data_IF_815348554236
#
_entry.id   IF_815348554236
#
_cell.length_a   1.000
_cell.length_b   1.000
_cell.length_c   1.000
_cell.angle_alpha   90.00
_cell.angle_beta   90.00
_cell.angle_gamma   90.00
#
_symmetry.space_group_name_H-M   'P 1'
#
loop_
_entity.id
_entity.type
_entity.pdbx_description
1 polymer ?
#
# COMPACT_ATOMS: atom_id res chain seq x y z
N UNK A 1 -12.90 -0.95 40.28
CA UNK A 1 -11.39 -1.52 39.58
C UNK A 1 -11.80 -3.23 39.26
N UNK A 2 -13.24 -3.53 39.07
CA UNK A 2 -12.43 -5.33 38.74
C UNK A 2 -13.03 -5.39 37.57
N UNK A 3 -13.65 -4.48 36.83
CA UNK A 3 -14.06 -4.73 35.32
C UNK A 3 -13.11 -4.28 34.56
N UNK A 4 -12.34 -3.34 34.76
CA UNK A 4 -11.08 -2.72 34.15
C UNK A 4 -10.48 -3.73 33.85
N UNK A 5 -10.04 -4.75 35.27
CA UNK A 5 -8.82 -5.56 34.93
C UNK A 5 -9.08 -6.53 33.89
N UNK A 6 -10.50 -6.97 33.56
CA UNK A 6 -10.52 -8.17 33.33
C UNK A 6 -10.45 -8.25 31.62
N UNK A 7 -10.80 -6.56 31.17
CA UNK A 7 -10.53 -5.92 29.81
C UNK A 7 -9.21 -6.00 29.50
N UNK A 8 -8.31 -5.88 30.23
CA UNK A 8 -7.00 -5.63 29.97
C UNK A 8 -6.30 -7.10 29.99
N UNK A 9 -6.37 -7.88 30.66
CA UNK A 9 -6.17 -9.06 30.58
C UNK A 9 -6.55 -10.13 29.30
N UNK A 10 -7.86 -10.24 28.82
CA UNK A 10 -8.03 -10.42 27.43
C UNK A 10 -7.67 -9.95 26.26
N UNK A 11 -7.53 -8.78 26.59
CA UNK A 11 -6.53 -7.61 25.32
C UNK A 11 -5.35 -8.25 25.53
N UNK A 12 -4.73 -8.45 26.27
CA UNK A 12 -2.99 -8.86 26.14
C UNK A 12 -2.94 -10.65 26.18
N UNK A 13 -4.36 -11.17 25.43
CA UNK A 13 -4.33 -12.13 25.67
C UNK A 13 -4.35 -12.77 24.05
N UNK A 14 -5.01 -11.64 23.26
CA UNK A 14 -5.74 -11.76 22.07
C UNK A 14 -4.80 -10.88 20.69
N UNK A 15 -4.41 -9.92 21.27
CA UNK A 15 -3.51 -8.78 20.39
C UNK A 15 -2.16 -8.71 21.26
N UNK A 16 -1.44 -9.47 20.29
CA UNK A 16 0.33 -9.28 21.45
C UNK A 16 0.77 -7.85 21.35
N UNK A 17 0.13 -6.95 20.37
CA UNK A 17 0.54 -5.53 20.36
C UNK A 17 -0.64 -4.96 20.76
N UNK A 18 -0.87 -4.83 21.58
CA UNK A 18 -1.87 -4.14 22.95
C UNK A 18 -1.22 -4.22 24.01
N UNK A 19 -0.54 -5.77 24.40
CA UNK A 19 0.39 -5.89 24.85
C UNK A 19 1.72 -4.79 25.34
N UNK A 20 2.10 -4.83 23.94
CA UNK A 20 3.29 -3.44 23.63
C UNK A 20 2.96 -2.41 24.32
N UNK A 21 1.83 -1.61 23.54
CA UNK A 21 1.16 -0.50 23.82
C UNK A 21 0.91 0.02 25.27
N UNK A 22 0.53 -1.09 25.90
CA UNK A 22 -0.17 -0.68 27.65
C UNK A 22 1.34 -1.35 28.50
N UNK A 23 2.50 -1.79 27.95
CA UNK A 23 3.69 -1.80 28.87
C UNK A 23 4.52 -0.43 28.62
N UNK A 24 4.27 0.20 27.13
CA UNK A 24 4.74 1.84 27.15
C UNK A 24 3.67 2.49 28.14
N UNK A 25 2.87 2.52 28.03
CA UNK A 25 1.75 3.32 28.87
C UNK A 25 2.67 3.45 30.21
N UNK A 26 2.26 1.97 30.60
CA UNK A 26 2.51 1.76 32.15
C UNK A 26 4.51 2.37 32.28
N UNK A 27 5.21 2.15 31.64
CA UNK A 27 6.41 2.87 31.97
C UNK A 27 6.33 4.69 31.39
N UNK A 28 6.16 5.26 31.03
CA UNK A 28 6.24 6.41 31.10
C UNK A 28 7.06 7.35 30.44
N UNK A 29 7.37 6.78 29.26
CA UNK A 29 8.54 7.20 28.12
C UNK A 29 7.13 7.65 27.02
N UNK A 30 6.59 9.29 27.43
CA UNK A 30 5.93 10.27 27.10
C UNK A 30 6.88 10.95 26.03
N UNK A 31 6.72 10.78 24.73
CA UNK A 31 7.62 11.16 23.78
C UNK A 31 6.21 12.42 23.26
N UNK A 32 6.72 13.40 22.60
CA UNK A 32 5.84 14.57 22.60
C UNK A 32 4.64 14.22 22.02
N UNK A 33 3.52 14.35 22.30
CA UNK A 33 2.03 14.07 21.63
C UNK A 33 1.44 13.93 20.29
N UNK A 34 1.96 14.64 19.28
CA UNK A 34 2.12 14.91 18.10
C UNK A 34 2.69 13.94 17.36
N UNK A 35 4.30 13.54 17.28
CA UNK A 35 4.84 12.31 17.10
C UNK A 35 4.22 11.06 17.02
N UNK A 36 3.38 11.33 18.42
CA UNK A 36 2.94 9.60 18.60
C UNK A 36 1.40 9.61 17.22
N UNK A 37 0.92 10.55 17.15
CA UNK A 37 -0.07 10.35 16.26
C UNK A 37 0.04 9.73 14.95
N UNK A 38 0.82 10.51 14.72
CA UNK A 38 1.39 10.38 12.98
C UNK A 38 2.13 8.66 13.01
N UNK A 39 2.95 8.55 14.02
CA UNK A 39 3.44 6.64 13.98
C UNK A 39 2.39 6.02 14.60
N UNK A 40 1.23 6.58 15.26
CA UNK A 40 0.14 5.42 15.83
C UNK A 40 -0.39 5.36 14.21
N UNK A 41 -1.07 6.02 13.72
CA UNK A 41 -1.61 5.78 11.90
C UNK A 41 -0.64 5.04 11.42
N UNK A 42 0.75 5.30 11.22
CA UNK A 42 1.65 4.78 10.30
C UNK A 42 1.64 3.07 10.54
N UNK A 43 1.71 2.60 11.87
CA UNK A 43 1.87 1.35 12.64
C UNK A 43 0.18 0.72 12.00
N UNK A 44 -0.70 1.24 12.29
CA UNK A 44 -2.33 0.94 11.50
C UNK A 44 -2.11 0.52 10.14
N UNK A 45 -1.99 1.65 9.67
CA UNK A 45 -1.69 1.78 8.28
C UNK A 45 -1.02 0.40 7.68
N UNK A 46 0.31 0.02 8.47
CA UNK A 46 1.32 -1.00 7.61
C UNK A 46 0.61 -2.30 8.70
N UNK A 47 0.14 -2.58 9.43
CA UNK A 47 -0.70 -3.81 9.88
C UNK A 47 -1.51 -3.73 8.94
N UNK A 48 -2.82 -3.44 8.50
CA UNK A 48 -3.98 -3.20 7.81
C UNK A 48 -3.53 -3.33 6.27
N UNK A 49 -2.25 -2.75 5.93
CA UNK A 49 -1.72 -3.12 4.56
C UNK A 49 -1.24 -4.64 4.84
N UNK A 50 -0.67 -4.79 5.83
CA UNK A 50 -0.16 -6.43 5.48
C UNK A 50 -1.21 -7.22 5.45
N UNK A 51 -2.19 -7.28 6.25
CA UNK A 51 -3.68 -8.26 6.21
C UNK A 51 -4.04 -8.23 5.22
N UNK A 52 -4.66 -7.00 4.79
CA UNK A 52 -5.48 -6.66 3.24
C UNK A 52 -4.64 -6.59 1.97
N UNK A 53 -3.26 -6.60 1.98
CA UNK A 53 -2.77 -6.14 0.92
C UNK A 53 -3.01 -5.03 -0.09
N UNK A 54 -4.61 -4.27 0.12
CA UNK A 54 -4.35 -3.51 -0.74
C UNK A 54 -5.64 -2.39 0.18
N UNK A 55 -4.83 -0.73 0.15
CA UNK A 55 -5.66 -0.06 0.43
C UNK A 55 -5.27 1.44 -0.12
N UNK A 56 -6.46 2.29 0.43
CA UNK A 56 -6.73 3.40 -0.53
C UNK A 56 -6.69 4.61 0.41
N UNK A 57 -5.73 5.66 0.73
CA UNK A 57 -5.64 6.75 1.33
C UNK A 57 -6.54 8.17 0.74
N UNK A 58 -7.88 7.90 1.41
CA UNK A 58 -8.77 9.38 0.68
C UNK A 58 -8.62 10.54 1.58
N UNK A 59 -8.86 10.93 1.15
CA UNK A 59 -9.34 13.04 2.03
C UNK A 59 -9.59 14.20 0.99
N UNK A 60 -9.57 15.19 1.85
CA UNK A 60 -9.69 16.39 1.56
C UNK A 60 -7.96 16.90 0.54
N UNK A 61 -8.29 17.55 -0.48
CA UNK A 61 -6.98 17.96 -0.99
C UNK A 61 -5.98 18.95 -0.17
N UNK A 62 -4.74 18.22 0.04
CA UNK A 62 -3.63 18.77 0.88
C UNK A 62 -3.69 18.04 2.30
N UNK A 63 -4.35 16.99 2.40
CA UNK A 63 -4.30 16.51 3.53
C UNK A 63 -3.18 15.40 3.88
N UNK A 64 -1.90 15.63 2.39
CA UNK A 64 -0.73 14.86 2.98
C UNK A 64 -0.96 13.14 2.55
N UNK A 65 -1.63 13.16 1.79
CA UNK A 65 -2.15 12.08 0.98
C UNK A 65 -0.29 10.90 0.94
N UNK A 66 0.22 11.96 -0.55
CA UNK A 66 0.99 11.53 -1.20
C UNK A 66 2.63 11.21 -0.65
N UNK A 67 2.88 12.48 0.78
CA UNK A 67 4.10 12.34 1.79
C UNK A 67 4.10 10.97 2.45
N UNK A 68 2.40 10.52 2.80
CA UNK A 68 2.13 9.80 4.02
C UNK A 68 2.22 8.03 3.09
N UNK A 69 1.98 8.09 2.03
CA UNK A 69 2.21 6.86 0.99
C UNK A 69 3.51 6.48 0.86
N UNK A 70 4.56 7.61 0.56
CA UNK A 70 6.18 7.39 0.44
C UNK A 70 6.36 6.78 1.68
N UNK A 71 6.06 7.30 3.06
CA UNK A 71 6.46 6.85 4.54
C UNK A 71 5.88 5.45 4.91
N UNK A 72 4.43 4.66 4.38
CA UNK A 72 4.24 4.11 4.76
C UNK A 72 4.99 2.68 3.71
N UNK A 73 5.32 3.21 2.31
CA UNK A 73 6.35 2.45 1.61
C UNK A 73 7.72 2.20 1.93
N UNK A 74 8.45 2.87 2.69
CA UNK A 74 9.51 3.25 3.36
C UNK A 74 9.60 2.03 4.33
N UNK A 75 8.07 2.15 5.61
CA UNK A 75 8.00 1.43 6.67
C UNK A 75 7.71 -0.09 6.32
N UNK A 76 7.00 -0.20 5.54
CA UNK A 76 6.63 -1.59 5.25
C UNK A 76 7.97 -2.23 3.89
N UNK A 77 9.09 -1.67 3.41
CA UNK A 77 9.92 -2.38 2.82
C UNK A 77 11.14 -2.51 3.64
N UNK A 78 11.46 -1.34 4.61
CA UNK A 78 12.56 -1.14 5.57
C UNK A 78 12.32 -1.11 6.39
N UNK A 79 11.66 -2.28 7.47
CA UNK A 79 11.20 -1.93 8.67
C UNK A 79 12.40 -1.95 9.83
N UNK A 80 13.49 -1.84 9.80
CA UNK A 80 14.51 -1.08 10.14
C UNK A 80 15.54 0.04 10.02
N UNK A 81 14.31 1.35 9.05
CA UNK A 81 14.31 2.39 8.85
C UNK A 81 14.35 3.50 10.05
N UNK A 82 15.36 3.98 10.54
CA UNK A 82 15.02 4.93 11.29
C UNK A 82 15.21 6.35 10.70
N UNK A 83 14.17 7.37 10.84
CA UNK A 83 14.15 8.63 10.07
C UNK A 83 12.78 8.76 9.63
N UNK A 84 11.80 8.51 9.91
CA UNK A 84 10.18 8.54 9.48
C UNK A 84 9.42 9.36 9.44
N UNK A 85 10.34 10.23 10.56
CA UNK A 85 10.07 12.09 10.95
C UNK A 85 10.71 12.88 10.44
N UNK A 86 11.26 12.74 9.74
CA UNK A 86 12.68 13.64 8.87
C UNK A 86 12.17 12.76 7.16
N UNK A 87 11.21 14.02 6.55
CA UNK A 87 10.91 13.81 5.48
C UNK A 87 11.93 13.78 4.24
N UNK A 88 13.01 14.54 4.60
CA UNK A 88 13.92 14.03 3.38
C UNK A 88 14.39 12.99 3.19
N UNK A 89 15.06 12.61 4.34
CA UNK A 89 15.31 10.97 4.42
C UNK A 89 14.25 9.70 3.77
N UNK A 90 13.16 10.10 4.21
CA UNK A 90 12.05 9.29 3.86
C UNK A 90 12.00 8.91 2.48
N UNK A 91 12.09 10.01 1.52
CA UNK A 91 11.98 10.55 0.51
C UNK A 91 13.87 10.19 -0.15
N UNK A 92 14.58 10.09 -0.02
CA UNK A 92 16.01 9.63 -0.17
C UNK A 92 16.26 7.82 -0.22
N UNK A 93 15.22 7.32 1.01
CA UNK A 93 15.33 5.64 0.69
C UNK A 93 13.77 5.35 0.59
N UNK A 94 12.95 6.09 0.02
CA UNK A 94 11.80 6.12 -1.09
C UNK A 94 12.74 6.32 -2.49
N UNK A 95 13.49 6.95 -2.83
CA UNK A 95 14.07 6.49 -4.37
C UNK A 95 15.15 5.49 -4.42
N UNK A 96 15.85 4.77 -3.89
CA UNK A 96 16.40 4.04 -3.24
C UNK A 96 15.59 2.77 -3.77
N UNK A 97 14.80 2.68 -2.91
CA UNK A 97 13.66 1.44 -2.64
C UNK A 97 13.02 1.03 -4.62
N UNK A 98 12.85 2.25 -5.14
CA UNK A 98 12.46 2.53 -6.31
C UNK A 98 13.26 2.17 -7.83
N UNK A 99 14.19 2.58 -7.12
CA UNK A 99 15.15 2.29 -7.96
C UNK A 99 15.77 0.82 -7.69
N UNK A 100 16.16 0.27 -6.89
CA UNK A 100 15.96 -1.35 -6.86
C UNK A 100 14.49 -1.71 -7.27
N UNK A 101 13.43 -1.20 -7.78
CA UNK A 101 12.04 -1.87 -8.14
C UNK A 101 11.33 -2.63 -7.11
N UNK A 102 11.27 -1.96 -5.81
CA UNK A 102 10.14 -2.57 -4.69
C UNK A 102 9.79 -1.73 -4.68
N UNK A 103 9.40 -0.70 -5.52
CA UNK A 103 8.47 0.53 -5.56
C UNK A 103 8.62 0.91 -6.77
N UNK A 104 7.08 0.92 -7.62
CA UNK A 104 6.34 1.16 -8.54
C UNK A 104 5.33 2.11 -8.04
N UNK A 105 5.30 3.64 -9.22
CA UNK A 105 4.37 4.08 -9.10
C UNK A 105 3.49 4.73 -10.67
N UNK A 106 2.44 5.04 -10.25
CA UNK A 106 1.52 5.42 -11.43
C UNK A 106 0.60 6.12 -11.51
N UNK A 107 0.23 7.25 -12.23
CA UNK A 107 -0.75 7.78 -11.56
C UNK A 107 -2.11 7.66 -12.64
N UNK A 108 -3.05 7.13 -12.20
CA UNK A 108 -4.73 6.65 -13.02
C UNK A 108 -5.09 8.21 -13.82
N UNK A 109 -5.64 8.08 -14.89
CA UNK A 109 -6.36 9.08 -15.13
C UNK A 109 -7.47 8.60 -16.41
N UNK A 110 -8.44 9.36 -17.04
CA UNK A 110 -8.98 9.00 -17.85
C UNK A 110 -8.88 7.66 -18.93
N UNK A 111 -7.89 8.53 -19.98
CA UNK A 111 -7.94 7.77 -20.82
C UNK A 111 -7.07 6.22 -20.66
N UNK A 112 -6.30 6.12 -19.26
CA UNK A 112 -5.81 4.52 -18.94
C UNK A 112 -6.39 3.55 -19.03
N UNK A 113 -5.88 2.84 -19.57
CA UNK A 113 -7.08 1.25 -19.62
C UNK A 113 -6.20 -0.20 -19.56
N UNK A 114 -6.41 -1.06 -20.19
CA UNK A 114 -6.14 -2.32 -19.66
C UNK A 114 -4.48 -2.51 -19.89
N UNK A 115 -4.37 -2.19 -21.28
CA UNK A 115 -3.40 -2.25 -22.03
C UNK A 115 -1.95 -1.35 -21.64
N UNK A 116 -2.47 -0.20 -21.15
CA UNK A 116 -1.16 0.25 -20.51
C UNK A 116 -0.67 0.21 -18.86
N UNK A 117 -1.96 -0.36 -18.41
CA UNK A 117 -1.54 -1.17 -17.20
C UNK A 117 -1.41 -2.57 -17.04
N UNK A 118 -1.91 -3.49 -17.43
CA UNK A 118 -1.16 -5.17 -17.89
C UNK A 118 -0.48 -5.35 -18.86
N UNK A 119 -1.06 -5.77 -20.07
CA UNK A 119 -0.11 -5.50 -21.09
C UNK A 119 -1.04 -5.41 -22.40
N UNK A 120 -0.56 -4.89 -23.33
CA UNK A 120 -1.06 -4.36 -24.39
C UNK A 120 0.24 -4.68 -25.69
N UNK A 121 -0.64 -4.40 -26.82
CA UNK A 121 -0.48 -4.35 -28.27
C UNK A 121 0.30 -3.26 -28.52
N UNK A 122 1.76 -3.28 -28.68
CA UNK A 122 2.12 -2.27 -29.57
C UNK A 122 2.90 -1.73 -30.30
N UNK A 123 2.91 -1.48 -31.57
CA UNK A 123 3.42 -1.55 -33.11
C UNK A 123 4.90 -1.31 -32.62
N UNK A 124 5.85 -1.94 -33.24
CA UNK A 124 7.06 -1.51 -33.99
C UNK A 124 7.53 -1.66 -35.39
N UNK A 125 8.48 -0.66 -36.00
CA UNK A 125 8.78 -0.71 -36.72
C UNK A 125 10.48 -1.72 -37.30
N UNK A 126 9.76 -2.83 -38.03
CA UNK A 126 10.80 -3.82 -38.40
C UNK A 126 10.97 -3.41 -39.71
N UNK A 127 12.40 -2.52 -39.86
CA UNK A 127 12.48 -2.03 -41.49
C UNK A 127 11.12 -1.51 -42.21
N UNK A 128 10.69 -1.76 -42.85
CA UNK A 128 9.47 -1.36 -44.22
C UNK A 128 7.96 -2.05 -43.08
N UNK A 129 8.02 -3.09 -42.21
CA UNK A 129 7.11 -3.42 -41.82
C UNK A 129 6.30 -2.98 -40.35
N UNK A 130 5.28 -2.71 -40.14
CA UNK A 130 4.66 -3.19 -39.45
C UNK A 130 4.43 -4.74 -37.98
N UNK A 131 5.18 -5.07 -37.01
CA UNK A 131 4.72 -5.88 -36.17
C UNK A 131 4.27 -5.43 -34.83
N UNK A 132 3.35 -6.46 -34.42
CA UNK A 132 2.58 -6.12 -33.45
C UNK A 132 3.68 -6.68 -31.77
N UNK A 133 4.25 -6.36 -30.72
CA UNK A 133 4.93 -6.89 -29.63
C UNK A 133 3.95 -6.36 -28.77
N UNK A 134 3.74 -7.83 -27.95
CA UNK A 134 2.84 -7.73 -26.32
C UNK A 134 4.02 -6.78 -25.25
N UNK A 135 3.56 -5.75 -25.22
CA UNK A 135 4.24 -5.35 -24.26
C UNK A 135 3.75 -4.96 -22.48
N UNK A 136 4.68 -5.68 -21.58
CA UNK A 136 3.54 -5.42 -19.93
C UNK A 136 3.98 -4.24 -19.83
N UNK A 137 2.83 -3.93 -18.55
CA UNK A 137 1.94 -3.11 -18.59
C UNK A 137 2.87 -2.64 -17.42
N UNK A 138 2.89 -1.78 -15.82
CA UNK A 138 3.32 -1.52 -14.66
C UNK A 138 3.03 -2.66 -13.28
N UNK A 139 1.68 -2.67 -13.69
CA UNK A 139 1.55 -4.00 -13.14
C UNK A 139 1.96 -5.21 -12.62
N UNK A 140 1.85 -5.80 -14.72
CA UNK A 140 2.70 -7.09 -14.87
C UNK A 140 4.01 -6.86 -14.39
N UNK A 141 4.87 -6.03 -14.66
CA UNK A 141 5.87 -5.81 -14.16
C UNK A 141 6.22 -5.71 -13.09
N UNK A 142 5.60 -5.26 -11.97
CA UNK A 142 6.18 -5.46 -10.56
C UNK A 142 5.28 -6.07 -9.88
N UNK A 143 4.65 -7.25 -10.96
CA UNK A 143 3.95 -8.76 -9.90
C UNK A 143 5.39 -9.73 -10.54
N UNK A 144 5.87 -9.46 -11.95
CA UNK A 144 7.09 -9.99 -12.36
C UNK A 144 8.33 -9.87 -11.21
N UNK A 145 8.32 -8.40 -11.03
CA UNK A 145 9.78 -8.35 -10.17
C UNK A 145 9.47 -8.95 -8.34
N UNK A 146 8.60 -8.90 -8.24
CA UNK A 146 7.98 -9.50 -6.79
C UNK A 146 7.83 -11.17 -7.01
N UNK A 147 7.75 -12.01 -7.83
CA UNK A 147 8.41 -13.21 -7.60
C UNK A 147 9.80 -13.26 -8.01
N UNK A 148 10.78 -12.56 -8.84
CA UNK A 148 11.82 -13.03 -9.13
C UNK A 148 12.61 -12.66 -7.93
N UNK A 149 12.46 -12.22 -7.04
CA UNK A 149 12.92 -11.69 -5.12
C UNK A 149 12.46 -13.01 -4.54
N UNK A 150 11.01 -13.76 -4.51
CA UNK A 150 10.66 -14.76 -4.28
C UNK A 150 11.47 -16.00 -4.48
N UNK A 151 11.90 -15.91 -5.70
CA UNK A 151 12.36 -17.37 -6.54
C UNK A 151 13.97 -16.87 -6.51
N UNK A 152 14.40 -16.38 -6.90
CA UNK A 152 16.09 -16.23 -7.45
C UNK A 152 16.92 -16.71 -6.22
N UNK A 153 16.76 -16.52 -5.03
CA UNK A 153 17.85 -16.90 -3.88
C UNK A 153 17.69 -18.78 -4.26
N UNK A 154 15.91 -19.28 -3.99
CA UNK A 154 15.69 -20.19 -3.61
C UNK A 154 16.23 -21.21 -4.74
N UNK A 155 15.85 -20.99 -6.03
CA UNK A 155 16.24 -21.39 -7.11
C UNK A 155 17.17 -21.59 -7.31
N UNK A 156 18.23 -20.58 -7.51
CA UNK A 156 19.91 -20.46 -7.37
C UNK A 156 20.89 -21.39 -6.25
N UNK A 157 20.10 -21.53 -4.89
CA UNK A 157 20.32 -22.52 -4.05
C UNK A 157 19.88 -23.77 -4.37
N UNK A 158 18.67 -24.30 -4.86
CA UNK A 158 18.35 -25.69 -5.48
C UNK A 158 19.49 -25.98 -6.98
N UNK A 159 19.89 -25.26 -7.92
CA UNK A 159 20.95 -25.41 -8.60
C UNK A 159 21.96 -25.78 -8.01
N UNK A 160 22.57 -25.05 -7.06
CA UNK A 160 24.42 -25.46 -6.58
C UNK A 160 23.91 -26.75 -5.47
N UNK A 161 22.66 -26.85 -4.79
CA UNK A 161 22.74 -28.07 -4.43
C UNK A 161 22.66 -29.38 -5.29
N UNK A 162 21.93 -29.05 -6.09
CA UNK A 162 22.18 -30.10 -7.12
C UNK A 162 23.53 -30.32 -7.58
N UNK A 163 24.36 -29.25 -7.63
CA UNK A 163 25.86 -29.34 -7.88
C UNK A 163 26.45 -30.32 -7.27
N UNK A 164 25.89 -30.10 -5.57
CA UNK A 164 26.43 -30.55 -4.67
C UNK A 164 26.21 -32.12 -4.17
N UNK A 165 25.68 -32.63 -5.17
CA UNK A 165 24.79 -33.97 -4.84
C UNK A 165 24.70 -34.54 -6.23
N UNK A 166 26.04 -34.37 -7.72
CA UNK A 166 25.93 -34.50 -8.75
C UNK A 166 26.79 -36.36 -8.16
N UNK A 167 26.20 -36.98 -8.88
CA UNK A 167 26.35 -38.26 -9.03
C UNK A 167 26.42 -39.35 -7.38
N UNK A 168 26.08 -40.48 -7.77
CA UNK A 168 25.27 -41.70 -6.88
C UNK A 168 26.38 -41.30 -5.03
N UNK A 169 27.67 -40.70 -5.78
CA UNK A 169 29.22 -41.07 -5.15
C UNK A 169 28.82 -40.18 -3.91
N UNK A 170 28.44 -38.81 -3.99
CA UNK A 170 27.83 -38.06 -3.43
C UNK A 170 26.53 -37.14 -3.06
N UNK A 171 25.94 -38.62 -2.87
CA UNK A 171 24.68 -38.90 -2.41
C UNK A 171 24.65 -38.23 -0.92
N UNK A 172 24.12 -37.16 -0.60
CA UNK A 172 23.35 -36.96 0.91
C UNK A 172 21.86 -37.76 1.18
N UNK A 173 22.21 -37.38 2.67
CA UNK A 173 20.70 -38.15 3.68
C UNK A 173 20.41 -36.47 3.69
N UNK A 174 19.24 -36.70 3.91
CA UNK A 174 18.25 -35.57 4.21
C UNK A 174 16.99 -36.05 5.19
N UNK A 175 16.50 -35.24 6.40
CA UNK A 175 15.39 -35.70 7.03
C UNK A 175 14.33 -35.36 6.57
N UNK A 176 13.40 -36.27 6.59
CA UNK A 176 11.63 -36.73 5.57
C UNK A 176 10.90 -35.63 6.27
N UNK A 177 10.02 -34.91 5.84
CA UNK A 177 9.29 -33.98 6.59
C UNK A 177 8.48 -34.57 7.65
N UNK A 178 8.32 -35.80 8.34
CA UNK A 178 8.15 -36.20 9.80
C UNK A 178 9.17 -36.56 10.47
N UNK A 179 10.47 -36.29 10.02
CA UNK A 179 11.10 -36.63 11.34
C UNK A 179 11.77 -38.14 11.24
N UNK A 180 10.58 -38.86 10.87
CA UNK A 180 10.74 -40.13 11.17
C UNK A 180 11.96 -41.22 10.46
N UNK A 181 12.49 -40.57 9.45
CA UNK A 181 13.09 -41.04 8.46
C UNK A 181 14.12 -40.48 7.58
N UNK A 182 15.01 -40.95 6.78
CA UNK A 182 15.96 -40.19 5.99
C UNK A 182 15.28 -40.25 4.88
N UNK A 183 15.75 -39.63 3.70
CA UNK A 183 15.72 -40.10 2.70
C UNK A 183 17.45 -39.73 1.64
N UNK A 184 17.40 -40.57 1.12
CA UNK A 184 18.80 -40.29 0.26
C UNK A 184 18.50 -39.83 -1.14
N UNK A 185 18.86 -38.80 -1.34
CA UNK A 185 19.02 -37.74 -2.99
C UNK A 185 20.45 -37.51 -3.65
N UNK A 186 20.67 -37.78 -4.52
CA UNK A 186 21.23 -37.92 -5.77
C UNK A 186 21.05 -36.63 -7.12
N UNK A 187 21.71 -36.35 -8.10
CA UNK A 187 21.17 -35.97 -9.49
C UNK A 187 22.38 -36.57 -10.04
N UNK A 188 22.26 -37.30 -11.25
CA UNK A 188 23.18 -37.22 -12.53
C UNK A 188 22.95 -36.23 -13.29
N UNK A 189 24.37 -35.36 -14.12
CA UNK A 189 24.26 -34.40 -14.81
C UNK A 189 23.58 -34.63 -16.08
N UNK A 190 22.32 -33.83 -16.93
CA UNK A 190 21.73 -33.73 -17.73
C UNK A 190 20.29 -34.99 -17.39
N UNK A 191 20.04 -34.80 -16.26
CA UNK A 191 18.88 -35.61 -16.07
C UNK A 191 17.87 -34.75 -15.50
N UNK A 192 16.86 -34.25 -15.95
CA UNK A 192 15.64 -33.24 -15.45
C UNK A 192 15.21 -33.93 -14.56
N UNK A 193 15.45 -35.03 -13.44
CA UNK A 193 14.90 -35.70 -11.93
C UNK A 193 16.19 -35.66 -11.03
N UNK A 194 15.73 -35.26 -9.90
CA UNK A 194 16.30 -35.85 -8.92
C UNK A 194 16.01 -37.45 -8.39
N UNK A 195 16.92 -38.41 -8.02
CA UNK A 195 16.60 -39.38 -7.43
C UNK A 195 17.04 -39.80 -6.21
N UNK A 196 15.75 -39.93 -5.96
CA UNK A 196 15.78 -40.38 -4.36
C UNK A 196 15.22 -41.44 -3.62
N UNK A 197 15.52 -42.10 -2.70
CA UNK A 197 15.82 -43.24 -2.30
C UNK A 197 15.00 -42.88 -0.11
N UNK A 198 14.39 -43.80 -0.02
CA UNK A 198 13.95 -44.01 1.58
C UNK A 198 15.30 -44.47 2.21
N UNK A 199 15.65 -44.22 3.22
CA UNK A 199 16.07 -45.40 4.04
C UNK A 199 15.54 -46.21 5.06
N UNK A 200 14.05 -46.31 5.05
CA UNK A 200 12.92 -47.38 5.43
C UNK A 200 13.30 -48.38 4.61
N UNK A 201 13.24 -48.20 3.94
CA UNK A 201 13.08 -49.12 2.79
C UNK A 201 14.34 -50.31 2.78
N UNK A 202 15.37 -49.99 3.25
CA UNK A 202 16.38 -51.05 3.40
C UNK A 202 16.41 -52.22 4.46
N UNK A 203 15.53 -51.51 5.34
CA UNK A 203 15.09 -52.93 6.62
C UNK A 203 14.59 -53.59 6.27
N UNK A 204 13.27 -53.42 5.26
CA UNK A 204 12.67 -54.60 4.90
C UNK A 204 12.71 -55.28 3.83
N UNK A 205 13.83 -56.12 3.96
CA UNK A 205 14.18 -57.33 2.77
C UNK A 205 14.68 -56.77 1.18
N UNK A 206 15.85 -57.34 1.80
CA UNK A 206 17.03 -57.25 0.09
C UNK A 206 16.72 -57.05 -1.15
N UNK A 207 15.16 -55.94 -1.74
CA UNK A 207 15.41 -55.68 -3.06
C UNK A 207 15.32 -54.38 -3.01
N UNK A 208 15.92 -54.16 -3.67
CA UNK A 208 16.61 -52.77 -4.67
C UNK A 208 15.53 -51.72 -5.10
N UNK A 209 14.43 -51.41 -4.81
CA UNK A 209 13.45 -50.68 -4.69
C UNK A 209 14.19 -49.23 -5.59
N UNK A 210 13.73 -49.42 -7.03
CA UNK A 210 13.97 -48.22 -7.91
C UNK A 210 14.02 -46.86 -7.06
N UNK A 211 14.63 -45.86 -7.68
CA UNK A 211 14.77 -44.42 -6.98
C UNK A 211 13.22 -43.98 -7.68
N UNK A 212 12.87 -43.17 -6.41
CA UNK A 212 11.93 -42.36 -7.05
C UNK A 212 11.99 -40.83 -7.41
N UNK A 213 11.55 -40.64 -8.85
CA UNK A 213 12.08 -39.77 -9.14
C UNK A 213 11.33 -38.29 -9.05
N UNK A 214 11.73 -37.07 -8.82
CA UNK A 214 11.66 -36.20 -8.48
C UNK A 214 11.79 -34.88 -9.90
N UNK A 215 10.77 -34.37 -10.44
CA UNK A 215 10.72 -33.62 -11.80
C UNK A 215 11.44 -32.23 -10.73
N UNK A 216 12.75 -31.57 -11.68
CA UNK A 216 13.61 -30.72 -11.09
C UNK A 216 12.52 -29.30 -11.71
N UNK A 217 12.06 -28.86 -12.68
CA UNK A 217 11.28 -27.94 -12.91
C UNK A 217 9.84 -27.60 -11.90
N UNK A 218 9.16 -29.03 -11.53
CA UNK A 218 8.32 -28.79 -11.04
C UNK A 218 8.83 -28.89 -9.17
N UNK A 219 10.07 -29.08 -8.60
CA UNK A 219 10.75 -29.00 -7.69
C UNK A 219 10.85 -27.35 -7.19
N UNK A 220 11.44 -26.72 -8.42
CA UNK A 220 11.82 -25.31 -8.76
C UNK A 220 10.14 -24.67 -8.43
N UNK A 221 9.44 -24.93 -9.42
CA UNK A 221 7.95 -24.58 -8.93
C UNK A 221 7.25 -24.37 -8.24
N UNK A 222 7.69 -25.44 -7.57
CA UNK A 222 7.34 -25.84 -5.85
C UNK A 222 7.72 -24.85 -4.94
N UNK A 223 8.81 -24.65 -4.69
CA UNK A 223 9.69 -24.03 -3.62
C UNK A 223 9.26 -22.29 -3.62
N UNK A 224 8.53 -22.08 -5.05
CA UNK A 224 8.46 -20.32 -5.49
C UNK A 224 6.68 -20.49 -5.23
N UNK A 225 6.44 -21.60 -4.39
CA UNK A 225 4.88 -21.42 -4.31
C UNK A 225 3.39 -21.52 -5.67
N UNK A 226 4.74 -21.89 -6.93
CA UNK A 226 3.51 -21.78 -7.97
C UNK A 226 2.28 -23.33 -8.06
N UNK A 227 2.50 -24.27 -7.00
CA UNK A 227 1.41 -24.59 -6.76
C UNK A 227 1.59 -26.23 -7.40
N UNK A 228 2.80 -26.38 -8.36
CA UNK A 228 2.71 -27.45 -9.17
C UNK A 228 2.74 -28.69 -8.38
N UNK A 229 2.06 -29.95 -8.57
CA UNK A 229 1.77 -31.21 -7.67
C UNK A 229 3.10 -31.76 -8.50
N UNK A 230 4.35 -32.31 -7.74
CA UNK A 230 5.17 -33.58 -8.03
C UNK A 230 4.42 -34.93 -7.64
N UNK A 231 5.14 -36.05 -8.52
CA UNK A 231 4.56 -37.14 -8.07
C UNK A 231 4.68 -37.92 -6.90
N UNK A 232 5.96 -37.29 -6.19
CA UNK A 232 6.12 -37.59 -4.93
C UNK A 232 6.35 -36.31 -3.78
N UNK A 233 4.90 -35.29 -3.64
CA UNK A 233 5.19 -34.49 -2.59
C UNK A 233 5.30 -34.28 -1.22
N UNK A 234 5.67 -34.91 -0.53
CA UNK A 234 6.58 -35.19 0.31
C UNK A 234 7.65 -35.13 0.84
N UNK A 235 8.73 -35.79 -0.45
CA UNK A 235 9.82 -35.81 -1.16
C UNK A 235 9.96 -34.94 -1.45
N UNK A 236 9.67 -33.64 -2.17
CA UNK A 236 10.00 -32.62 -2.61
C UNK A 236 9.61 -31.19 -1.93
N UNK A 237 9.00 -31.44 -0.69
CA UNK A 237 8.60 -30.86 0.23
C UNK A 237 9.95 -30.89 1.31
N UNK A 238 10.44 -32.08 1.39
CA UNK A 238 11.73 -32.50 2.29
C UNK A 238 12.81 -32.26 1.65
N UNK A 239 13.07 -32.43 0.07
CA UNK A 239 14.26 -31.54 -0.55
C UNK A 239 14.10 -30.05 -0.56
N UNK A 240 13.23 -29.50 -0.77
CA UNK A 240 13.36 -28.01 -0.71
C UNK A 240 13.61 -27.45 0.75
N UNK A 241 13.34 -27.84 1.70
CA UNK A 241 13.37 -28.08 3.38
C UNK A 241 14.77 -27.87 3.30
N UNK A 242 15.57 -29.26 2.45
CA UNK A 242 16.77 -29.60 3.06
C UNK A 242 18.08 -28.48 2.59
N UNK A 243 16.94 -28.17 1.22
CA UNK A 243 18.00 -27.00 0.32
C UNK A 243 17.98 -25.35 1.11
N UNK A 244 16.73 -24.62 2.03
CA UNK A 244 16.71 -24.13 2.81
C UNK A 244 17.40 -24.15 3.75
N UNK A 245 17.74 -25.16 4.75
CA UNK A 245 18.04 -25.52 6.08
C UNK A 245 19.57 -25.42 5.49
N UNK A 246 20.54 -25.77 4.30
CA UNK A 246 21.66 -25.80 4.12
C UNK A 246 21.84 -24.38 3.76
N UNK A 247 21.14 -23.52 3.41
CA UNK A 247 21.67 -22.04 2.73
C UNK A 247 21.10 -20.76 3.88
N UNK A 248 20.27 -21.41 5.03
CA UNK A 248 19.99 -20.86 6.12
C UNK A 248 18.99 -19.92 5.25
N UNK A 249 18.24 -20.51 4.14
CA UNK A 249 16.86 -19.82 3.79
C UNK A 249 15.90 -20.04 4.80
N UNK A 250 14.88 -18.45 5.75
CA UNK A 250 14.25 -19.18 6.51
C UNK A 250 13.08 -19.52 5.99
N UNK A 251 12.19 -20.15 7.19
CA UNK A 251 10.70 -21.02 6.65
C UNK A 251 9.71 -20.27 6.23
N UNK A 252 9.99 -18.69 6.70
CA UNK A 252 9.60 -17.44 6.53
C UNK A 252 10.64 -16.73 5.50
N UNK A 253 10.91 -17.08 4.14
CA UNK A 253 11.47 -16.57 3.05
C UNK A 253 10.88 -15.20 3.19
N UNK A 254 11.32 -14.08 3.76
CA UNK A 254 11.65 -12.81 3.56
C UNK A 254 11.25 -12.21 2.47
N UNK A 255 10.25 -12.72 1.85
CA UNK A 255 9.59 -11.98 0.50
C UNK A 255 9.57 -10.41 0.49
N UNK A 256 10.57 -10.13 0.38
CA UNK A 256 11.02 -8.59 -0.37
C UNK A 256 9.61 -8.18 -0.15
N UNK A 257 9.13 -6.91 0.24
CA UNK A 257 7.42 -6.73 -0.02
C UNK A 257 7.88 -5.45 -1.10
N UNK A 258 7.35 -5.46 -2.17
CA UNK A 258 7.18 -4.94 -3.41
C UNK A 258 5.47 -4.00 -3.11
N UNK A 259 5.50 -2.71 -3.31
CA UNK A 259 4.41 -1.92 -3.57
C UNK A 259 4.35 -1.24 -4.98
N UNK A 260 2.92 -1.18 -5.48
CA UNK A 260 2.21 -0.20 -6.25
C UNK A 260 1.76 0.87 -5.56
N UNK A 261 1.99 1.80 -6.36
CA UNK A 261 1.54 3.06 -5.65
C UNK A 261 0.57 3.82 -6.60
N UNK A 262 -0.81 3.60 -6.39
CA UNK A 262 -1.79 4.25 -7.85
C UNK A 262 -2.22 6.03 -7.00
N UNK A 263 -1.51 6.80 -7.95
CA UNK A 263 -2.18 7.97 -7.45
C UNK A 263 -3.33 8.55 -8.18
N UNK A 264 -3.97 9.09 -7.67
CA UNK A 264 -5.41 9.71 -8.40
C UNK A 264 -6.61 8.17 -8.65
N UNK A 265 -6.12 7.11 -8.06
CA UNK A 265 -6.71 5.59 -8.54
C UNK A 265 -8.30 6.16 -8.86
N UNK A 266 -9.13 7.23 -8.45
CA UNK A 266 -10.45 7.25 -9.05
C UNK A 266 -10.72 8.02 -10.33
N UNK A 267 -9.50 8.74 -10.77
CA UNK A 267 -9.52 9.52 -12.23
C UNK A 267 -9.55 8.08 -13.40
N UNK A 268 -9.26 6.96 -13.02
CA UNK A 268 -9.55 6.06 -14.29
C UNK A 268 -10.65 4.86 -13.58
N UNK A 269 -11.06 4.20 -14.65
CA UNK A 269 -12.18 3.48 -14.93
C UNK A 269 -11.69 2.04 -13.72
N UNK A 270 -11.46 1.89 -12.55
CA UNK A 270 -9.99 0.64 -11.75
C UNK A 270 -10.71 -0.59 -12.12
N UNK A 271 -12.33 -0.69 -12.84
CA UNK A 271 -12.84 -2.21 -12.91
C UNK A 271 -12.28 -2.06 -14.54
N UNK A 272 -11.92 -1.24 -15.21
CA UNK A 272 -12.20 -1.86 -16.63
C UNK A 272 -10.10 -1.67 -16.80
N UNK A 273 -9.77 -1.24 -16.03
CA UNK A 273 -8.00 -1.22 -15.93
C UNK A 273 -7.49 -2.53 -15.35
N UNK A 274 -8.04 -2.50 -14.14
CA UNK A 274 -7.79 -4.26 -13.90
C UNK A 274 -8.73 -5.02 -14.87
N UNK A 275 -9.75 -4.92 -15.17
CA UNK A 275 -10.44 -6.52 -16.36
C UNK A 275 -10.69 -7.49 -14.71
N UNK A 276 -9.99 -8.88 -15.45
CA UNK A 276 -10.19 -9.48 -14.77
C UNK A 276 -9.30 -10.14 -13.07
N UNK A 277 -8.10 -8.78 -13.44
CA UNK A 277 -7.01 -9.40 -12.57
C UNK A 277 -7.53 -8.80 -11.15
N UNK A 278 -8.62 -8.05 -11.30
CA UNK A 278 -9.34 -7.55 -9.85
C UNK A 278 -9.86 -8.24 -8.70
N UNK A 279 -10.26 -9.95 -9.22
CA UNK A 279 -10.28 -10.85 -8.34
C UNK A 279 -9.33 -11.01 -7.67
N UNK A 280 -7.71 -11.40 -8.50
CA UNK A 280 -6.59 -11.42 -7.71
C UNK A 280 -6.28 -10.57 -6.93
N UNK A 281 -6.78 -9.29 -7.10
CA UNK A 281 -6.37 -9.10 -5.70
C UNK A 281 -6.72 -9.12 -4.33
N UNK A 282 -7.58 -10.08 -3.70
CA UNK A 282 -7.80 -10.23 -2.79
C UNK A 282 -6.83 -11.05 -2.35
N UNK A 283 -6.66 -11.07 -1.18
CA UNK A 283 -5.54 -11.69 -0.35
C UNK A 283 -5.31 -13.38 -0.16
N UNK A 284 -6.29 -14.03 -0.14
CA UNK A 284 -6.99 -15.12 -0.10
C UNK A 284 -6.53 -15.66 -1.69
N UNK A 285 -6.43 -15.02 -2.77
CA UNK A 285 -6.29 -15.54 -4.24
C UNK A 285 -4.68 -15.49 -4.55
N UNK A 286 -4.19 -14.67 -4.08
CA UNK A 286 -2.52 -14.69 -4.38
C UNK A 286 -1.58 -15.90 -4.05
N UNK A 287 -0.76 -15.99 -4.95
CA UNK A 287 0.35 -16.84 -4.58
C UNK A 287 1.49 -16.71 -3.41
N UNK A 288 1.74 -17.64 -3.31
CA UNK A 288 2.80 -17.65 -1.86
C UNK A 288 1.99 -17.97 -0.35
N UNK A 289 1.05 -16.85 0.25
CA UNK A 289 0.60 -17.36 1.39
C UNK A 289 -1.02 -17.38 1.08
N UNK A 290 -1.74 -17.09 0.04
CA UNK A 290 -3.17 -17.16 -0.20
C UNK A 290 -3.86 -18.88 -0.05
N UNK A 291 -4.71 -18.84 0.37
CA UNK A 291 -4.94 -19.79 0.96
C UNK A 291 -5.94 -20.56 -0.57
N UNK A 292 -6.58 -20.13 -1.01
CA UNK A 292 -7.07 -20.22 -2.49
C UNK A 292 -6.13 -19.55 -3.81
N UNK A 293 -4.94 -19.72 -3.86
CA UNK A 293 -4.51 -18.77 -5.07
C UNK A 293 -4.97 -19.04 -6.20
N UNK A 294 -5.37 -18.32 -7.10
CA UNK A 294 -5.80 -18.22 -8.46
C UNK A 294 -4.52 -17.70 -9.96
N UNK A 295 -4.73 -18.55 -10.96
CA UNK A 295 -4.37 -18.41 -12.21
C UNK A 295 -5.04 -17.71 -12.72
N UNK A 296 -4.87 -16.91 -13.73
CA UNK A 296 -5.86 -16.55 -14.85
C UNK A 296 -4.72 -16.62 -16.20
N UNK A 297 -5.97 -16.90 -17.62
CA UNK A 297 -4.47 -16.59 -18.90
C UNK A 297 -4.59 -15.49 -19.40
N UNK A 298 -3.76 -14.35 -19.13
CA UNK A 298 -3.69 -13.03 -20.08
C UNK A 298 -4.37 -12.99 -21.15
N UNK A 299 -4.93 -12.18 -21.61
CA UNK A 299 -5.83 -12.49 -23.49
C UNK A 299 -5.03 -11.91 -24.32
N UNK A 300 -3.29 -11.06 -23.98
CA UNK A 300 -2.78 -11.06 -25.22
C UNK A 300 -1.16 -11.85 -24.89
N UNK A 301 -0.92 -11.84 -24.14
CA UNK A 301 0.51 -13.00 -23.78
C UNK A 301 0.36 -14.54 -23.93
N UNK A 302 -1.04 -14.82 -23.60
CA UNK A 302 -1.58 -15.93 -23.08
C UNK A 302 -0.53 -16.55 -21.96
N UNK A 303 -0.16 -15.81 -21.47
CA UNK A 303 0.82 -16.89 -19.94
C UNK A 303 -0.27 -16.67 -19.36
N UNK A 304 0.31 -17.56 -18.39
CA UNK A 304 -0.51 -17.72 -17.11
C UNK A 304 0.18 -16.68 -16.23
N UNK A 305 -1.00 -16.08 -15.70
CA UNK A 305 -0.77 -14.95 -14.69
C UNK A 305 -1.64 -14.99 -13.01
N UNK A 306 -0.46 -14.50 -12.14
CA UNK A 306 -1.26 -14.38 -11.01
C UNK A 306 -0.62 -13.34 -10.29
N UNK A 307 -1.48 -13.06 -9.20
CA UNK A 307 -0.80 -11.72 -8.05
C UNK A 307 0.20 -12.00 -6.89
N UNK A 308 1.45 -11.99 -6.30
CA UNK A 308 2.40 -12.55 -5.19
C UNK A 308 1.59 -11.68 -4.25
N UNK A 309 1.53 -12.68 -3.15
CA UNK A 309 1.18 -12.54 -1.56
C UNK A 309 2.25 -11.35 -0.89
N UNK A 310 3.55 -11.10 -1.60
CA UNK A 310 4.07 -10.18 -1.36
C UNK A 310 4.36 -8.52 -1.89
N UNK A 311 3.54 -8.83 -2.68
CA UNK A 311 3.05 -7.39 -3.63
C UNK A 311 1.87 -6.63 -2.69
N UNK A 312 2.00 -5.48 -2.49
CA UNK A 312 0.96 -4.69 -1.70
C UNK A 312 0.54 -3.37 -2.58
N UNK A 313 -0.64 -2.74 -2.29
CA UNK A 313 -0.86 -1.68 -3.57
C UNK A 313 -1.73 -0.83 -2.47
N UNK A 314 -1.21 0.31 -2.66
CA UNK A 314 -1.71 2.05 -1.80
C UNK A 314 -2.00 2.89 -2.97
N UNK A 315 -3.44 3.09 -2.68
CA UNK A 315 -4.21 4.13 -3.96
C UNK A 315 -4.39 4.97 -3.07
N UNK A 316 -4.38 6.34 -3.95
CA UNK A 316 -4.67 7.40 -3.10
C UNK A 316 -5.84 8.27 -4.02
N UNK A 317 -6.79 8.82 -3.00
CA UNK A 317 -7.73 9.29 -4.20
C UNK A 317 -8.08 10.57 -3.48
N UNK A 318 -9.08 11.78 -3.98
CA UNK A 318 -9.52 13.59 -3.42
C UNK A 318 -10.77 12.76 -3.35
N UNK A 319 -11.45 12.94 -2.12
CA UNK A 319 -13.10 12.49 -1.98
C UNK A 319 -13.85 13.91 -2.42
N UNK A 320 -13.30 14.90 -3.17
CA UNK A 320 -14.00 16.02 -3.36
C UNK A 320 -14.29 16.14 -4.85
N UNK A 321 -13.04 15.23 -5.65
CA UNK A 321 -13.42 15.04 -7.10
C UNK A 321 -14.65 14.55 -7.45
N UNK A 322 -15.43 15.22 -7.85
CA UNK A 322 -17.03 14.76 -8.68
C UNK A 322 -16.63 14.48 -9.98
N UNK A 323 -15.37 14.75 -10.70
CA UNK A 323 -15.28 14.42 -12.45
C UNK A 323 -15.09 13.06 -12.15
N UNK A 324 -14.45 12.58 -11.13
CA UNK A 324 -14.16 11.58 -10.98
C UNK A 324 -15.17 10.15 -10.58
N UNK A 325 -15.21 9.01 -11.80
CA UNK A 325 -16.27 8.11 -11.57
C UNK A 325 -16.55 7.34 -9.41
N UNK A 326 -17.95 7.17 -9.20
CA UNK A 326 -17.74 6.58 -8.15
C UNK A 326 -17.09 5.14 -7.83
N UNK A 327 -16.33 4.76 -6.69
CA UNK A 327 -15.41 3.34 -7.06
C UNK A 327 -16.67 2.21 -6.77
N UNK A 328 -16.92 1.31 -7.17
CA UNK A 328 -17.45 0.36 -7.16
C UNK A 328 -17.33 -0.76 -6.21
N UNK A 329 -18.59 -1.74 -5.98
CA UNK A 329 -18.47 -2.53 -5.03
C UNK A 329 -17.55 -4.19 -4.98
N UNK A 330 -17.17 -3.78 -6.42
CA UNK A 330 -16.26 -5.11 -6.69
C UNK A 330 -15.18 -4.40 -6.29
N UNK A 331 -14.32 -3.52 -6.48
CA UNK A 331 -13.37 -2.43 -5.60
C UNK A 331 -13.12 -2.04 -3.97
N UNK A 332 -14.52 -1.71 -4.05
CA UNK A 332 -14.36 -1.37 -2.32
C UNK A 332 -14.35 -2.78 -1.53
N UNK A 333 -14.53 -4.37 -2.06
CA UNK A 333 -14.61 -5.06 -0.84
C UNK A 333 -13.15 -5.44 -1.08
N UNK A 334 -12.12 -5.02 -2.01
CA UNK A 334 -10.87 -5.48 -2.04
C UNK A 334 -9.39 -4.61 -1.50
N UNK A 335 -10.22 -3.30 -1.42
CA UNK A 335 -9.29 -2.30 -0.23
C UNK A 335 -9.94 -1.86 0.90
N UNK A 336 -8.86 -1.40 1.62
CA UNK A 336 -9.32 -0.91 2.79
C UNK A 336 -9.54 0.62 2.69
N UNK A 337 -10.38 1.55 3.40
CA UNK A 337 -10.05 2.67 3.17
C UNK A 337 -9.39 3.55 4.39
N UNK A 338 -9.02 4.20 4.43
CA UNK A 338 -8.38 4.87 5.55
C UNK A 338 -8.23 6.57 5.03
N UNK A 339 -9.14 7.22 5.80
CA UNK A 339 -9.53 8.52 5.92
C UNK A 339 -8.73 9.54 6.27
N UNK A 340 -7.68 10.30 5.97
CA UNK A 340 -6.89 11.41 6.09
C UNK A 340 -7.68 12.76 6.35
N UNK A 341 -7.68 13.60 7.75
CA UNK A 341 -8.26 14.51 8.25
C UNK A 341 -7.21 15.64 8.00
N UNK A 342 -8.12 16.74 7.91
CA UNK A 342 -6.87 17.61 7.90
C UNK A 342 -6.79 17.83 9.72
N UNK A 343 -5.33 18.60 9.75
CA UNK A 343 -4.39 18.21 11.52
C UNK A 343 -3.84 19.60 11.50
N UNK A 344 -4.77 20.30 12.35
CA UNK A 344 -3.99 21.81 12.87
C UNK A 344 -2.47 21.85 13.70
N UNK A 345 -1.75 20.45 14.07
CA UNK A 345 -0.66 20.18 14.84
C UNK A 345 0.06 20.17 13.66
N UNK A 346 0.25 19.43 12.64
CA UNK A 346 1.01 19.63 11.49
C UNK A 346 1.66 21.34 10.93
N UNK A 347 0.23 22.50 11.00
CA UNK A 347 0.70 23.24 10.93
C UNK A 347 1.45 24.01 12.25
N UNK A 348 1.48 23.59 13.14
CA UNK A 348 1.98 23.60 15.05
C UNK A 348 3.18 23.41 14.61
N UNK A 349 3.83 22.24 13.93
CA UNK A 349 4.99 21.62 14.03
C UNK A 349 5.87 21.82 13.13
N UNK A 350 5.57 22.14 11.81
CA UNK A 350 6.61 22.71 10.64
C UNK A 350 6.57 23.95 10.58
N UNK A 351 5.68 24.89 10.36
CA UNK A 351 5.86 26.16 10.55
C UNK A 351 6.96 26.81 12.11
N UNK A 352 8.10 27.54 11.84
CA UNK A 352 9.29 27.53 12.91
C UNK A 352 8.55 29.30 13.74
N UNK A 353 8.29 30.07 12.66
CA UNK A 353 8.08 31.08 12.84
C UNK A 353 6.75 31.31 13.73
N UNK A 354 6.83 32.12 14.93
CA UNK A 354 5.53 31.93 15.53
C UNK A 354 4.64 32.93 14.90
N UNK A 355 4.84 34.37 14.42
CA UNK A 355 3.98 35.03 13.59
C UNK A 355 3.21 34.47 12.63
N UNK A 356 3.86 33.61 11.38
CA UNK A 356 3.30 32.70 10.61
C UNK A 356 2.34 32.57 11.19
N UNK A 357 3.04 31.09 11.74
CA UNK A 357 2.35 30.17 12.53
C UNK A 357 1.21 30.42 13.23
N UNK A 358 1.08 31.31 14.26
CA UNK A 358 -0.28 32.09 14.64
C UNK A 358 -1.24 32.74 13.58
N UNK A 359 -0.75 33.08 12.24
CA UNK A 359 -1.58 33.48 11.35
C UNK A 359 -2.38 32.35 10.72
N UNK A 360 -1.69 31.38 10.16
CA UNK A 360 -1.63 30.28 9.20
C UNK A 360 -2.86 29.52 10.18
N UNK A 361 -2.81 29.34 11.60
CA UNK A 361 -3.39 28.62 12.22
C UNK A 361 -5.29 29.18 12.50
N UNK A 362 -5.03 30.79 12.16
CA UNK A 362 -6.25 31.57 12.66
C UNK A 362 -7.41 31.43 11.04
N UNK A 363 -6.14 31.27 10.46
CA UNK A 363 -6.91 31.44 8.74
C UNK A 363 -7.17 29.85 8.58
N UNK A 364 -6.35 28.84 8.94
CA UNK A 364 -7.13 27.33 9.21
C UNK A 364 -8.20 27.33 10.09
N UNK A 365 -8.14 27.52 10.96
CA UNK A 365 -9.55 27.92 12.20
C UNK A 365 -10.36 28.69 11.11
N UNK A 366 -10.54 29.43 10.70
CA UNK A 366 -11.42 30.12 10.42
C UNK A 366 -12.05 29.42 9.10
N UNK A 367 -11.08 29.05 8.23
CA UNK A 367 -11.82 28.26 6.93
C UNK A 367 -12.79 26.59 7.44
N UNK A 368 -11.61 26.11 8.69
CA UNK A 368 -12.15 24.74 7.78
C UNK A 368 -12.95 24.39 9.77
N UNK A 369 -12.74 25.16 10.51
CA UNK A 369 -12.54 24.89 12.24
C UNK A 369 -11.85 24.47 12.69
N UNK A 370 -11.48 24.22 14.49
CA UNK A 370 -10.90 23.56 15.11
C UNK A 370 -10.88 22.03 15.52
N UNK A 371 -12.11 21.52 14.68
CA UNK A 371 -12.30 19.90 15.75
C UNK A 371 -13.49 20.37 17.08
N UNK A 372 -13.18 21.34 17.69
CA UNK A 372 -14.22 21.02 19.23
C UNK A 372 -15.20 22.22 18.31
N UNK A 373 -15.76 23.22 17.25
CA UNK A 373 -16.53 23.44 17.38
C UNK A 373 -16.89 24.46 15.72
N UNK A 374 -16.53 23.11 14.65
CA UNK A 374 -16.42 23.18 13.14
C UNK A 374 -17.51 24.30 12.92
N UNK A 375 -19.28 24.33 13.30
CA UNK A 375 -20.20 24.88 12.98
C UNK A 375 -19.97 26.51 12.43
N UNK A 376 -18.95 27.13 12.75
CA UNK A 376 -18.93 28.78 12.80
C UNK A 376 -17.66 28.77 11.33
N UNK A 377 -17.11 27.49 10.84
CA UNK A 377 -16.37 27.21 10.02
C UNK A 377 -16.56 27.95 8.94
N UNK A 378 -16.49 28.77 7.82
CA UNK A 378 -16.92 29.00 6.49
C UNK A 378 -17.39 27.75 5.82
N UNK A 379 -16.40 26.68 5.84
CA UNK A 379 -16.81 25.42 5.17
C UNK A 379 -17.97 24.73 5.57
N UNK A 380 -18.32 24.62 6.88
CA UNK A 380 -19.64 24.76 7.66
C UNK A 380 -20.72 25.31 7.12
N UNK A 381 -20.38 26.37 7.52
CA UNK A 381 -21.25 27.58 7.33
C UNK A 381 -22.03 28.07 5.54
N UNK A 382 -21.38 27.29 4.74
CA UNK A 382 -21.09 27.45 3.22
C UNK A 382 -21.85 25.94 2.79
N UNK A 383 -21.21 24.87 3.54
CA UNK A 383 -21.66 23.32 3.07
C UNK A 383 -23.28 23.46 2.27
N UNK A 384 -22.88 22.89 0.98
CA UNK A 384 -24.21 22.47 0.52
C UNK A 384 -24.24 20.95 0.65
N UNK A 385 -25.98 20.68 0.71
CA UNK A 385 -26.36 19.51 0.53
C UNK A 385 -25.85 18.23 1.45
N UNK A 386 -25.56 17.24 1.43
CA UNK A 386 -25.28 15.64 2.26
C UNK A 386 -23.94 15.41 1.98
N UNK A 387 -22.91 16.65 1.85
CA UNK A 387 -21.19 16.43 1.80
C UNK A 387 -21.15 16.13 3.41
N UNK A 388 -20.21 14.94 3.39
CA UNK A 388 -19.31 15.08 4.70
C UNK A 388 -18.19 16.33 5.14
N UNK A 389 -18.47 17.04 6.06
CA UNK A 389 -17.96 18.22 6.41
C UNK A 389 -16.27 18.12 6.14
N UNK A 390 -15.80 16.91 6.59
CA UNK A 390 -14.66 16.29 6.78
C UNK A 390 -13.79 16.66 5.22
N UNK A 391 -14.79 16.22 4.64
CA UNK A 391 -14.23 15.86 3.14
C UNK A 391 -14.03 17.21 2.28
N UNK A 392 -14.94 18.08 2.70
CA UNK A 392 -15.09 19.27 2.13
C UNK A 392 -14.05 20.73 2.50
N UNK A 393 -12.93 20.14 3.72
CA UNK A 393 -12.17 20.88 4.78
C UNK A 393 -10.38 20.94 3.41
N UNK A 394 -10.26 22.05 3.66
CA UNK A 394 -8.82 22.66 2.86
C UNK A 394 -7.75 21.70 3.96
N UNK A 395 -7.05 21.18 3.09
CA UNK A 395 -5.63 20.29 3.62
C UNK A 395 -4.95 21.44 4.19
N UNK A 396 -4.12 20.89 5.42
CA UNK A 396 -3.07 22.12 6.23
C UNK A 396 -2.31 22.35 5.56
N UNK A 397 -1.27 21.37 4.64
CA UNK A 397 -0.62 21.49 3.63
C UNK A 397 -0.32 22.93 2.47
N UNK A 398 -2.03 23.24 2.22
CA UNK A 398 -2.39 24.80 2.14
C UNK A 398 -1.78 25.50 2.83
N UNK A 399 -1.68 25.33 4.12
CA UNK A 399 -1.64 26.87 5.67
C UNK A 399 0.15 26.57 5.47
N UNK A 400 0.97 26.02 5.08
CA UNK A 400 2.23 25.82 5.48
C UNK A 400 3.04 26.84 4.47
N UNK A 401 4.13 27.60 5.43
CA UNK A 401 4.51 28.84 4.84
C UNK A 401 5.72 29.38 5.80
N UNK A 402 6.82 29.56 4.94
CA UNK A 402 7.96 29.76 5.95
C UNK A 402 8.22 31.66 6.45
N UNK A 403 7.14 32.14 5.48
CA UNK A 403 7.05 33.65 5.56
C UNK A 403 5.46 34.15 5.43
N UNK A 404 5.41 34.96 5.76
CA UNK A 404 3.83 35.72 5.69
C UNK A 404 3.25 35.83 4.28
N UNK A 405 4.67 36.71 3.62
CA UNK A 405 4.04 36.90 1.95
C UNK A 405 4.03 35.15 1.23
N UNK A 406 4.90 34.29 1.53
CA UNK A 406 4.83 32.89 1.05
C UNK A 406 2.68 32.39 1.57
N UNK A 407 2.58 33.06 2.60
CA UNK A 407 1.33 32.40 3.12
C UNK A 407 0.25 33.24 2.46
N UNK A 408 0.06 34.67 2.27
CA UNK A 408 -0.80 35.48 1.42
C UNK A 408 -0.49 34.84 0.01
N UNK A 409 1.03 34.47 -0.94
CA UNK A 409 0.68 33.85 -1.73
C UNK A 409 0.05 32.40 -2.36
N UNK A 410 -0.20 31.39 -1.62
CA UNK A 410 -0.93 30.17 -0.69
C UNK A 410 -2.42 30.49 -0.89
N UNK A 411 -2.71 31.78 0.00
CA UNK A 411 -4.12 31.79 -0.22
C UNK A 411 -4.68 32.60 -1.04
N UNK A 412 -3.87 33.44 -1.77
CA UNK A 412 -4.62 34.19 -3.22
C UNK A 412 -4.55 33.01 -4.33
N UNK A 413 -3.66 32.52 -4.55
CA UNK A 413 -3.48 31.55 -5.41
C UNK A 413 -4.20 30.07 -5.60
N UNK A 414 -3.95 29.40 -4.42
CA UNK A 414 -4.07 28.30 -4.04
C UNK A 414 -5.76 28.03 -3.25
N UNK A 415 -5.86 28.66 -2.07
CA UNK A 415 -6.86 28.35 -1.35
C UNK A 415 -7.92 29.38 -1.71
N UNK A 416 -8.46 30.26 -2.41
CA UNK A 416 -9.66 31.57 -2.40
C UNK A 416 -9.52 30.60 -3.90
N UNK A 417 -8.73 30.36 -4.99
CA UNK A 417 -9.28 29.75 -6.02
C UNK A 417 -10.06 28.28 -5.80
N UNK A 418 -9.68 27.32 -4.97
CA UNK A 418 -10.05 26.02 -4.44
C UNK A 418 -11.62 25.93 -3.87
N UNK A 419 -12.03 27.31 -2.93
CA UNK A 419 -12.83 27.64 -2.38
C UNK A 419 -14.01 28.17 -3.72
N UNK A 420 -13.23 28.89 -4.75
CA UNK A 420 -14.51 29.71 -5.60
C UNK A 420 -14.81 28.42 -6.22
N UNK A 421 -13.96 27.55 -6.79
CA UNK A 421 -13.96 26.49 -7.98
C UNK A 421 -15.57 25.32 -6.93
N UNK A 422 -15.81 24.99 -5.15
CA UNK A 422 -16.49 24.74 -4.66
C UNK A 422 -17.78 25.36 -5.14
N UNK A 423 -17.40 26.55 -5.12
CA UNK A 423 -18.90 27.52 -5.13
C UNK A 423 -19.74 27.70 -6.33
N UNK A 424 -18.53 27.22 -7.66
CA UNK A 424 -19.35 27.05 -8.72
C UNK A 424 -19.46 25.49 -8.81
N UNK A 425 -18.95 24.81 -8.42
CA UNK A 425 -19.41 23.38 -8.49
C UNK A 425 -20.37 22.70 -7.89
N UNK A 426 -21.50 23.74 -6.87
CA UNK A 426 -22.45 23.64 -6.26
C UNK A 426 -21.87 22.59 -5.15
N UNK A 427 -20.82 22.19 -4.25
CA UNK A 427 -20.30 21.91 -3.30
C UNK A 427 -20.59 22.83 -2.19
N UNK A 428 -19.98 24.29 -1.97
CA UNK A 428 -20.19 25.11 -1.49
C UNK A 428 -21.70 26.42 -1.73
N UNK A 429 -22.06 26.58 -0.74
CA UNK A 429 -23.57 27.60 -1.30
C UNK A 429 -22.58 29.09 -1.68
N UNK A 430 -22.55 29.59 -2.66
CA UNK A 430 -22.06 31.29 -2.48
C UNK A 430 -22.67 32.45 -1.97
N UNK A 431 -22.28 33.17 -1.06
CA UNK A 431 -22.60 34.26 0.00
C UNK A 431 -22.35 35.72 -0.68
N UNK A 432 -23.38 36.82 -0.72
CA UNK A 432 -22.95 37.95 -1.04
C UNK A 432 -21.45 38.47 0.21
N UNK A 433 -21.58 38.19 1.05
CA UNK A 433 -19.98 38.17 1.93
C UNK A 433 -19.00 37.54 1.70
N UNK A 434 -19.07 36.31 0.69
CA UNK A 434 -17.77 35.59 0.75
C UNK A 434 -16.70 36.69 0.11
N UNK A 435 -17.14 37.96 -0.50
CA UNK A 435 -15.97 38.65 -1.36
C UNK A 435 -15.54 39.07 -0.14
N UNK A 436 -15.74 39.73 1.18
CA UNK A 436 -14.89 40.39 2.34
C UNK A 436 -13.87 39.55 2.82
N UNK A 437 -14.62 37.99 3.17
CA UNK A 437 -13.74 36.86 3.40
C UNK A 437 -12.16 36.67 2.59
N UNK A 438 -12.75 36.72 1.46
CA UNK A 438 -11.74 36.84 0.45
C UNK A 438 -10.63 37.70 0.37
N UNK A 439 -11.05 39.02 0.69
CA UNK A 439 -10.33 40.07 0.17
C UNK A 439 -9.46 39.84 1.80
N UNK A 440 -9.74 39.81 2.37
CA UNK A 440 -9.27 39.48 4.58
C UNK A 440 -8.27 39.01 4.30
N UNK A 441 -8.54 37.43 3.77
CA UNK A 441 -7.63 36.48 3.62
C UNK A 441 -6.39 36.50 2.48
N UNK A 442 -6.72 37.21 1.24
CA UNK A 442 -5.54 37.46 0.52
C UNK A 442 -4.48 38.31 0.84
N UNK A 443 -4.41 39.21 2.12
CA UNK A 443 -4.05 39.60 2.82
C UNK A 443 -3.19 38.87 3.89
N UNK A 444 -3.86 37.81 4.07
CA UNK A 444 -3.55 37.10 5.15
C UNK A 444 -3.84 37.25 6.56
N UNK A 445 -4.87 38.05 6.74
CA UNK A 445 -5.96 38.07 8.02
C UNK A 445 -7.06 37.31 7.95
N UNK A 446 -7.70 36.96 8.93
CA UNK A 446 -8.78 36.92 9.16
C UNK A 446 -9.91 37.68 9.28
N UNK A 447 -11.39 37.54 8.52
CA UNK A 447 -12.30 38.11 8.41
C UNK A 447 -13.02 38.53 9.62
N UNK A 448 -12.90 39.48 10.46
CA UNK A 448 -13.78 39.96 11.70
C UNK A 448 -15.68 40.36 11.57
N UNK A 449 -16.57 39.81 11.37
CA UNK A 449 -17.79 40.36 10.98
C UNK A 449 -17.83 41.99 12.32
N UNK A 450 -17.95 42.95 11.76
CA UNK A 450 -18.28 43.94 12.24
C UNK A 450 -19.46 43.69 12.92
N UNK A 451 -19.60 44.27 14.35
CA UNK A 451 -20.55 43.84 15.45
C UNK A 451 -22.29 44.68 15.23
N UNK A 452 -22.03 46.03 13.45
CA UNK A 452 -23.17 46.79 13.82
C UNK A 452 -24.11 46.38 12.58
N UNK A 453 -23.45 45.07 11.82
CA UNK A 453 -24.95 45.11 10.84
C UNK A 453 -25.96 44.36 11.66
N UNK A 454 -26.92 44.72 11.31
CA UNK A 454 -28.35 43.98 11.90
C UNK A 454 -28.96 43.58 10.82
N UNK A 455 -29.20 41.72 10.87
CA UNK A 455 -29.82 41.39 9.65
C UNK A 455 -30.74 42.32 9.33
N UNK A 456 -30.81 42.87 7.82
CA UNK A 456 -31.55 43.55 6.99
C UNK A 456 -32.99 42.18 6.76
N UNK A 457 -34.15 42.27 7.83
CA UNK A 457 -35.33 41.62 7.50
C UNK A 457 -36.10 41.99 6.14
N UNK A 458 -36.06 40.73 5.19
CA UNK A 458 -36.34 41.06 3.79
C UNK A 458 -37.77 41.11 4.45
N UNK A 459 -38.48 42.25 4.07
CA UNK A 459 -39.70 42.67 3.82
C UNK A 459 -40.01 42.14 2.41
N UNK A 460 -40.15 41.01 1.60
CA UNK A 460 -41.07 40.92 1.07
C UNK A 460 -42.56 39.97 1.42
N UNK A 461 -43.46 40.71 1.81
CA UNK A 461 -44.99 40.47 1.74
C UNK A 461 -45.74 41.43 0.82
N UNK A 462 -46.22 40.98 0.12
CA UNK A 462 -47.10 41.58 -0.89
C UNK A 462 -46.80 41.76 -2.41
N UNK A 463 -47.14 40.99 -3.32
CA UNK A 463 -48.73 41.08 -4.21
C UNK A 463 -48.51 39.63 -5.08
#
# INVERSE_FOLDING_TARGET
QGICGFFTKQAKKQYPYMKKLLTQLENGTLLSDTSKSDTLLLNECVSLLKEKKNIILQGAPGTGKTYTTASLAVALCNPSFTGLEDHIKVMDEYERLRQEGQIAFCTFHQSMDYEDFVEGLKPELQGDHITYNVESGIFKQICEQARTTEGKDIIACIDDYLQKIRGYKNRREIPTISGKSKLLVWWEEGNKTISTRSTLSQITKGEQHSPSPLNIEKVKAHAIGEGVENNWPSYARAFIKAVKDEYHLEDEASTKPHILIIDEINRGNISRIFGELITLLEADKRTGEGKHPIKITLPYSKDSFSVPSNLYIIGTMNTTDRSTGSIDYAVRRRFAFITLKTDPEVIKTCIKDDAVRAKALALFKQINGDGTDDTRSFIATHKAGDFDLEDLKVGHSYFLAETLEALQMKMRYEVIPLLREYIKDGILQGKKEDKKYFEAWEKGECFTPSTNEKPEVSSDSEV
#
